data_IF_886007057873
#
_entry.id   IF_886007057873
#
_cell.length_a   1.000
_cell.length_b   1.000
_cell.length_c   1.000
_cell.angle_alpha   90.00
_cell.angle_beta   90.00
_cell.angle_gamma   90.00
#
_symmetry.space_group_name_H-M   'P 1'
#
loop_
_entity.id
_entity.type
_entity.pdbx_description
1 polymer ?
#
# COMPACT_ATOMS: atom_id res chain seq x y z
N UNK A 1 -7.21 -3.79 25.53
CA UNK A 1 -8.37 -3.10 24.55
C UNK A 1 -8.62 -3.40 23.44
N UNK A 2 -9.56 -3.80 23.21
CA UNK A 2 -10.53 -4.38 21.96
C UNK A 2 -10.28 -3.59 20.69
N UNK A 3 -10.31 -1.81 20.87
CA UNK A 3 -10.23 -1.19 20.25
C UNK A 3 -8.52 -1.01 19.49
N UNK A 4 -7.79 -1.37 20.76
CA UNK A 4 -6.55 -1.19 19.90
C UNK A 4 -5.69 -2.17 18.86
N UNK A 5 -6.21 -3.73 19.03
CA UNK A 5 -6.81 -5.02 18.49
C UNK A 5 -7.09 -4.42 17.16
N UNK A 6 -8.04 -4.12 16.81
CA UNK A 6 -8.84 -3.90 15.71
C UNK A 6 -8.28 -2.43 15.04
N UNK A 7 -7.64 -1.43 15.45
CA UNK A 7 -7.13 -0.64 15.12
C UNK A 7 -5.58 -0.99 14.36
N UNK A 8 -4.87 -1.83 14.86
CA UNK A 8 -3.56 -2.65 14.43
C UNK A 8 -4.14 -3.55 13.40
N UNK A 9 -5.11 -4.22 13.20
CA UNK A 9 -5.63 -5.05 11.92
C UNK A 9 -6.11 -4.04 11.13
N UNK A 10 -6.51 -2.61 10.90
CA UNK A 10 -6.76 -2.02 10.08
C UNK A 10 -5.87 -1.29 9.54
N UNK A 11 -4.36 -0.83 9.99
CA UNK A 11 -3.27 -0.71 10.02
C UNK A 11 -2.69 -1.28 9.62
N UNK A 12 -2.47 -2.64 9.79
CA UNK A 12 -1.81 -3.58 8.54
C UNK A 12 -2.92 -4.15 7.16
N UNK A 13 -3.48 -3.60 7.16
CA UNK A 13 -4.46 -3.90 6.46
C UNK A 13 -4.11 -3.29 5.28
N UNK A 14 -4.31 -1.68 5.61
CA UNK A 14 -3.67 -0.73 5.32
C UNK A 14 -2.02 -0.49 4.58
N UNK A 15 -1.66 -0.96 5.75
CA UNK A 15 0.14 -0.93 5.05
C UNK A 15 -0.04 -2.00 4.07
N UNK A 16 -0.85 -3.19 3.41
CA UNK A 16 -0.62 -4.44 2.80
C UNK A 16 -0.84 -3.89 1.17
N UNK A 17 -2.22 -2.98 1.70
CA UNK A 17 -2.70 -2.25 0.65
C UNK A 17 -1.74 -1.14 -0.17
N UNK A 18 -0.75 -0.49 0.40
CA UNK A 18 -0.26 1.05 0.20
C UNK A 18 0.98 -0.10 -0.25
N UNK A 19 1.26 -1.07 0.31
CA UNK A 19 2.67 -1.67 -0.40
C UNK A 19 2.38 -2.48 -1.82
N UNK A 20 1.01 -2.67 -2.49
CA UNK A 20 0.44 -3.22 -3.76
C UNK A 20 0.63 -2.11 -4.40
N UNK A 21 0.13 -0.63 -4.07
CA UNK A 21 -0.29 0.34 -4.70
C UNK A 21 0.99 0.93 -5.29
N UNK A 22 2.23 0.59 -4.45
CA UNK A 22 3.26 0.99 -4.25
C UNK A 22 4.07 0.75 -5.44
N UNK A 23 3.99 -0.57 -5.27
CA UNK A 23 4.55 -1.48 -6.63
C UNK A 23 4.07 -1.51 -7.78
N UNK A 24 3.02 -1.15 -8.15
CA UNK A 24 1.98 -0.89 -9.31
C UNK A 24 2.38 0.35 -9.98
N UNK A 25 2.32 1.25 -8.92
CA UNK A 25 2.66 2.29 -9.43
C UNK A 25 4.32 2.90 -9.92
N UNK A 26 5.16 1.46 -9.26
CA UNK A 26 6.40 1.68 -9.45
C UNK A 26 6.96 1.07 -11.21
N UNK A 27 5.41 0.07 -11.44
CA UNK A 27 5.88 -0.07 -13.01
C UNK A 27 5.25 0.41 -13.90
N UNK A 28 4.44 1.35 -13.61
CA UNK A 28 3.95 2.32 -14.57
C UNK A 28 5.24 3.86 -14.49
N UNK A 29 6.11 4.11 -14.02
CA UNK A 29 7.02 5.23 -14.30
C UNK A 29 7.99 4.75 -15.21
N UNK A 30 8.54 3.28 -15.03
CA UNK A 30 9.29 2.97 -16.54
C UNK A 30 8.99 3.12 -17.80
N UNK A 31 7.36 3.54 -17.90
CA UNK A 31 6.58 3.55 -19.67
C UNK A 31 6.57 5.11 -19.76
N UNK A 32 6.31 6.09 -18.44
CA UNK A 32 6.52 6.88 -18.58
C UNK A 32 7.67 7.84 -19.31
N UNK A 33 8.64 7.24 -18.61
CA UNK A 33 10.16 7.58 -18.96
C UNK A 33 10.69 7.72 -20.50
N UNK A 34 9.90 6.66 -21.47
CA UNK A 34 9.71 6.60 -22.34
C UNK A 34 9.27 7.61 -23.56
N UNK A 35 8.97 9.01 -23.24
CA UNK A 35 8.63 10.05 -24.40
C UNK A 35 9.47 11.14 -24.35
#
# INVERSE_FOLDING_TARGET
NMAARTNAQIAEALATMVGIMARDHQSGREDETRL
#
